data_IF_561874189913
#
_entry.id   IF_561874189913
#
_cell.length_a   1.000
_cell.length_b   1.000
_cell.length_c   1.000
_cell.angle_alpha   90.00
_cell.angle_beta   90.00
_cell.angle_gamma   90.00
#
_symmetry.space_group_name_H-M   'P 1'
#
loop_
_entity.id
_entity.type
_entity.pdbx_description
1 polymer ?
#
# COMPACT_ATOMS: atom_id res chain seq x y z
N UNK A 1 32.42 14.03 -9.61
CA UNK A 1 32.48 13.10 -8.81
C UNK A 1 30.50 12.12 -8.91
N UNK A 2 30.17 11.67 -9.19
CA UNK A 2 28.92 11.24 -9.28
C UNK A 2 28.56 10.20 -8.36
N UNK A 3 27.70 10.84 -7.38
CA UNK A 3 27.42 9.96 -6.06
C UNK A 3 25.95 8.95 -6.91
N UNK A 4 26.39 8.12 -7.24
CA UNK A 4 25.20 6.52 -7.31
C UNK A 4 25.18 6.04 -6.59
N UNK A 5 23.78 7.26 -6.04
CA UNK A 5 22.93 6.68 -4.81
C UNK A 5 21.91 5.48 -4.79
N UNK A 6 22.26 4.17 -5.58
CA UNK A 6 21.54 3.09 -5.09
C UNK A 6 20.65 3.28 -4.19
N UNK A 7 19.50 3.26 -4.28
CA UNK A 7 18.64 3.06 -3.81
C UNK A 7 18.24 1.57 -2.81
N UNK A 8 18.44 1.58 -2.43
CA UNK A 8 18.11 0.12 -0.90
C UNK A 8 17.61 -0.79 -1.52
N UNK A 9 16.23 -0.08 -2.34
CA UNK A 9 15.22 -1.54 -2.55
C UNK A 9 14.93 -0.82 -4.12
N UNK A 10 15.08 -1.83 -4.87
CA UNK A 10 14.89 -1.72 -6.30
C UNK A 10 13.14 -1.91 -6.53
N UNK A 11 12.69 -1.20 -7.63
CA UNK A 11 11.26 -1.22 -7.55
C UNK A 11 10.87 -2.63 -7.90
N UNK A 12 10.15 -3.08 -7.04
CA UNK A 12 9.09 -4.24 -6.78
C UNK A 12 7.78 -3.76 -7.16
N UNK A 13 7.21 -5.11 -8.21
CA UNK A 13 5.82 -5.10 -8.40
C UNK A 13 5.07 -6.81 -7.76
N UNK A 14 3.88 -6.33 -7.27
CA UNK A 14 3.35 -7.70 -6.60
C UNK A 14 2.07 -8.13 -7.40
N UNK A 15 1.43 -8.74 -8.22
CA UNK A 15 1.26 -9.07 -9.14
C UNK A 15 0.06 -10.51 -8.34
N UNK A 16 -1.36 -10.30 -8.08
CA UNK A 16 -2.12 -11.30 -7.27
C UNK A 16 -2.92 -11.58 -9.13
N UNK A 17 -2.48 -13.03 -8.99
CA UNK A 17 -3.20 -14.18 -10.19
C UNK A 17 -3.85 -15.09 -10.00
N UNK A 18 -4.88 -15.33 -10.91
CA UNK A 18 -5.62 -16.11 -10.58
C UNK A 18 -5.97 -17.03 -11.90
N UNK A 19 -5.24 -18.22 -12.28
CA UNK A 19 -5.44 -18.81 -13.28
C UNK A 19 -4.89 -18.33 -14.39
N UNK A 20 -4.06 -17.29 -14.58
CA UNK A 20 -3.07 -16.59 -15.52
C UNK A 20 -3.87 -15.36 -15.71
N UNK A 21 -5.03 -15.08 -15.05
CA UNK A 21 -5.43 -14.06 -14.82
C UNK A 21 -5.10 -12.94 -13.56
N UNK A 22 -4.50 -11.19 -13.97
CA UNK A 22 -3.93 -10.44 -13.06
C UNK A 22 -5.13 -9.64 -12.39
N UNK A 23 -5.56 -9.90 -10.82
CA UNK A 23 -6.65 -9.54 -10.34
C UNK A 23 -6.56 -8.21 -10.19
N UNK A 24 -5.24 -8.44 -10.02
CA UNK A 24 -4.78 -6.68 -8.95
C UNK A 24 -2.85 -6.75 -9.22
N UNK A 25 -2.62 -4.88 -8.96
CA UNK A 25 -0.91 -5.29 -9.39
C UNK A 25 -0.79 -3.99 -8.47
N UNK A 26 0.18 -3.79 -7.24
CA UNK A 26 0.74 -3.19 -6.57
C UNK A 26 2.42 -3.34 -6.49
N UNK A 27 3.06 -1.28 -7.29
CA UNK A 27 4.14 -1.39 -6.93
C UNK A 27 4.87 -0.72 -5.94
N UNK A 28 5.36 -0.79 -5.66
CA UNK A 28 6.57 -0.80 -4.56
C UNK A 28 7.70 0.41 -5.42
N UNK A 29 7.58 1.68 -4.85
CA UNK A 29 8.59 2.84 -5.63
C UNK A 29 9.48 2.87 -4.15
N UNK A 30 11.01 2.46 -4.55
CA UNK A 30 11.79 3.44 -3.24
C UNK A 30 11.89 4.99 -3.58
N UNK A 31 11.88 5.16 -2.37
CA UNK A 31 11.87 6.85 -2.32
C UNK A 31 12.66 7.41 -1.63
N UNK A 32 14.07 7.60 -2.39
CA UNK A 32 15.35 7.96 -1.77
C UNK A 32 15.28 9.02 -0.67
N UNK A 33 14.25 10.15 -0.46
CA UNK A 33 14.10 11.08 0.31
C UNK A 33 12.88 10.82 1.41
N UNK A 34 12.25 10.14 1.29
CA UNK A 34 11.36 9.40 2.39
C UNK A 34 11.71 8.05 3.05
N UNK A 35 11.11 8.11 4.52
CA UNK A 35 11.34 7.02 5.33
C UNK A 35 10.72 5.55 4.95
N UNK A 36 8.95 5.96 3.66
CA UNK A 36 8.28 4.83 3.68
C UNK A 36 8.30 5.18 1.96
N UNK A 37 8.59 4.04 1.25
CA UNK A 37 8.39 3.60 -0.13
C UNK A 37 6.96 3.89 -0.73
N UNK A 38 6.77 4.75 -1.85
CA UNK A 38 5.30 4.47 -2.41
C UNK A 38 4.76 3.78 -2.58
N UNK A 39 3.51 3.35 -1.99
CA UNK A 39 3.05 1.93 -2.39
C UNK A 39 1.65 2.53 -3.71
N UNK A 40 1.54 1.96 -5.33
CA UNK A 40 0.37 1.85 -5.85
C UNK A 40 0.21 0.91 -6.60
N UNK A 41 -1.21 1.17 -6.30
CA UNK A 41 -2.19 0.14 -6.92
C UNK A 41 -2.50 0.26 -7.84
N UNK A 42 -2.51 -0.22 -9.21
CA UNK A 42 -2.27 -0.18 -10.68
C UNK A 42 -4.03 -0.80 -11.33
N UNK A 43 -4.31 -2.45 -10.84
CA UNK A 43 -5.12 -2.70 -11.35
C UNK A 43 -6.28 -2.87 -9.99
N UNK A 44 -7.29 -3.43 -10.34
CA UNK A 44 -8.47 -2.66 -11.37
C UNK A 44 -8.19 -1.17 -11.24
N UNK A 45 -7.78 -0.69 -9.98
CA UNK A 45 -7.74 0.85 -9.97
C UNK A 45 -6.56 1.25 -9.42
N UNK A 46 -6.58 2.25 -10.27
CA UNK A 46 -5.27 3.26 -10.06
C UNK A 46 -5.43 3.98 -9.10
N UNK A 47 -4.85 3.54 -7.99
CA UNK A 47 -4.97 3.78 -6.32
C UNK A 47 -3.38 4.25 -5.90
N UNK A 48 -3.34 5.37 -5.07
CA UNK A 48 -2.06 6.20 -4.61
C UNK A 48 -1.88 5.28 -2.89
N UNK A 49 -0.87 5.07 -2.37
CA UNK A 49 -1.20 5.34 -0.66
C UNK A 49 -0.49 6.35 0.13
N UNK A 50 -1.17 6.78 0.70
CA UNK A 50 -0.41 8.41 1.59
C UNK A 50 -0.77 7.93 2.78
N UNK A 51 0.27 8.13 3.92
CA UNK A 51 0.36 8.09 5.24
C UNK A 51 -0.31 9.30 5.61
N UNK A 52 -1.62 8.59 6.45
CA UNK A 52 -2.58 9.45 7.24
C UNK A 52 -2.41 9.52 8.62
N UNK A 53 -2.62 11.21 9.10
CA UNK A 53 -2.39 11.44 10.62
C UNK A 53 -0.64 11.04 11.11
N UNK A 54 -0.70 11.46 12.92
CA UNK A 54 0.72 11.33 13.32
C UNK A 54 1.32 10.17 13.43
N UNK A 55 2.43 9.64 13.70
CA UNK A 55 3.56 8.94 13.55
C UNK A 55 2.97 7.68 14.57
N UNK A 56 2.17 7.57 15.74
CA UNK A 56 1.57 6.98 15.96
C UNK A 56 0.41 6.19 15.84
N UNK A 57 -0.63 6.68 14.84
CA UNK A 57 -1.36 6.24 14.27
C UNK A 57 -0.86 5.73 12.77
N UNK A 58 -0.61 4.96 12.82
CA UNK A 58 0.29 4.15 11.26
C UNK A 58 -1.25 3.66 10.34
N UNK A 59 -2.02 4.77 9.73
CA UNK A 59 -2.96 4.79 8.97
C UNK A 59 -2.70 5.62 7.66
N UNK A 60 -3.02 4.13 6.65
CA UNK A 60 -2.55 4.36 5.21
C UNK A 60 -3.60 4.78 4.34
N UNK A 61 -4.28 5.89 3.55
CA UNK A 61 -5.40 5.99 2.71
C UNK A 61 -4.74 5.58 1.40
N UNK A 62 -5.33 4.70 0.38
CA UNK A 62 -5.46 4.44 -0.64
C UNK A 62 -6.37 5.60 -1.51
N UNK A 63 -5.65 6.61 -2.49
CA UNK A 63 -6.94 7.35 -3.19
C UNK A 63 -6.79 7.15 -4.38
N UNK A 64 -7.63 7.01 -5.24
CA UNK A 64 -7.71 7.20 -6.81
C UNK A 64 -8.19 8.63 -7.29
N UNK A 65 -7.58 9.26 -7.78
CA UNK A 65 -8.30 10.40 -8.58
C UNK A 65 -8.47 11.41 -7.38
N UNK A 66 -7.87 11.27 -6.33
CA UNK A 66 -8.16 12.22 -5.05
C UNK A 66 -9.18 11.76 -4.05
N UNK A 67 -10.19 11.00 -4.58
CA UNK A 67 -10.95 10.17 -3.93
C UNK A 67 -10.95 9.17 -3.02
N UNK A 68 -11.10 8.83 -2.06
CA UNK A 68 -10.39 7.66 -1.18
C UNK A 68 -11.05 6.17 -0.89
N UNK A 69 -10.40 5.37 -1.77
CA UNK A 69 -11.02 3.92 -2.07
C UNK A 69 -10.79 3.22 -0.82
N UNK A 70 -10.13 3.29 -0.13
CA UNK A 70 -9.77 2.36 0.94
C UNK A 70 -8.94 3.07 2.44
N UNK A 71 -8.82 2.70 3.47
CA UNK A 71 -8.20 3.12 4.26
C UNK A 71 -7.27 1.84 5.04
N UNK A 72 -6.45 1.87 5.49
CA UNK A 72 -5.27 0.74 5.72
C UNK A 72 -4.88 1.15 7.20
N UNK A 73 -5.46 0.03 8.30
CA UNK A 73 -4.98 0.96 9.74
C UNK A 73 -4.97 -0.11 10.98
N UNK A 74 -4.34 -0.13 12.09
CA UNK A 74 -4.78 -0.73 13.06
C UNK A 74 -5.64 -0.80 14.03
N UNK A 75 -6.48 -1.76 14.11
CA UNK A 75 -7.59 -1.23 15.00
C UNK A 75 -7.11 -1.18 16.16
N UNK A 76 -6.41 -1.72 16.50
CA UNK A 76 -5.67 -2.26 18.27
C UNK A 76 -4.53 -1.86 18.48
N UNK A 77 -3.74 -0.79 19.59
CA UNK A 77 -2.51 -0.39 19.38
C UNK A 77 -1.73 -1.06 20.01
N UNK A 78 -2.29 -1.84 21.08
CA UNK A 78 -1.59 -3.12 22.31
C UNK A 78 -1.36 -4.31 22.10
N UNK A 79 -1.93 -5.12 20.86
CA UNK A 79 -2.46 -6.24 20.65
C UNK A 79 -1.07 -6.78 19.98
N UNK A 80 -0.38 -8.02 20.66
CA UNK A 80 1.20 -8.64 20.10
C UNK A 80 0.51 -9.37 18.57
N UNK A 81 -0.83 -9.61 18.80
CA UNK A 81 -1.09 -10.10 16.98
C UNK A 81 -1.37 -8.53 16.20
N UNK A 82 -0.30 -8.32 15.07
CA UNK A 82 -0.52 -7.55 13.89
C UNK A 82 -1.74 -7.99 13.01
N UNK A 83 -3.29 -7.12 13.74
CA UNK A 83 -4.40 -7.69 12.72
C UNK A 83 -4.60 -6.14 12.35
N UNK A 84 -4.48 -5.99 10.96
CA UNK A 84 -4.32 -4.97 10.01
C UNK A 84 -6.41 -4.96 9.48
N UNK A 85 -7.07 -3.49 10.02
CA UNK A 85 -8.13 -3.41 9.36
C UNK A 85 -7.95 -2.05 8.11
N UNK A 86 -9.08 -2.36 7.09
CA UNK A 86 -9.34 -2.38 5.72
C UNK A 86 -10.50 -1.40 5.59
N UNK A 87 -10.74 -0.02 5.89
CA UNK A 87 -12.26 0.56 5.35
C UNK A 87 -11.89 0.85 4.07
N UNK A 88 -13.50 -0.05 2.99
CA UNK A 88 -12.62 -0.07 2.03
C UNK A 88 -14.57 0.89 1.45
N UNK A 89 -14.33 1.85 0.66
CA UNK A 89 -15.51 2.47 0.34
C UNK A 89 -16.36 1.40 -0.76
N UNK A 90 -17.77 2.27 -0.64
CA UNK A 90 -18.69 1.67 -1.15
C UNK A 90 -18.66 1.38 -2.45
N UNK A 91 -18.74 0.11 -3.14
CA UNK A 91 -18.67 -0.15 -5.08
C UNK A 91 -17.33 -0.58 -5.32
N UNK A 92 -16.42 -0.30 -4.20
CA UNK A 92 -15.20 -0.81 -4.46
C UNK A 92 -14.39 -2.14 -4.54
N UNK A 93 -13.32 -2.26 -5.23
CA UNK A 93 -13.07 -4.00 -5.64
C UNK A 93 -12.21 -4.51 -4.22
N UNK A 94 -12.89 -4.86 -3.28
CA UNK A 94 -12.41 -5.41 -2.11
C UNK A 94 -11.54 -6.23 -2.19
N UNK A 95 -11.30 -7.37 -3.12
CA UNK A 95 -9.80 -8.09 -2.92
C UNK A 95 -8.48 -7.42 -3.65
N UNK A 96 -8.59 -6.70 -5.12
CA UNK A 96 -7.61 -5.96 -5.20
C UNK A 96 -7.21 -4.79 -3.73
N UNK A 97 -7.73 -4.28 -3.32
CA UNK A 97 -7.53 -2.92 -1.82
C UNK A 97 -7.33 -4.25 -0.86
N UNK A 98 -7.97 -4.84 -0.23
CA UNK A 98 -7.22 -6.40 0.48
C UNK A 98 -6.15 -6.36 0.45
N UNK A 99 -5.27 -6.75 -1.22
CA UNK A 99 -3.60 -7.27 -1.73
C UNK A 99 -3.17 -5.97 -1.03
N UNK A 100 -3.44 -5.03 -1.65
CA UNK A 100 -2.92 -3.80 -1.50
C UNK A 100 -2.11 -3.62 0.23
N UNK A 101 -3.26 -3.88 1.06
CA UNK A 101 -3.13 -4.02 2.28
C UNK A 101 -2.30 -4.94 2.97
N UNK A 102 -1.87 -5.60 2.41
CA UNK A 102 -1.69 -7.03 2.53
C UNK A 102 0.09 -6.32 2.19
N UNK A 103 0.34 -6.17 1.20
CA UNK A 103 1.68 -5.26 0.44
C UNK A 103 2.10 -4.07 1.47
N UNK A 104 1.23 -3.17 2.03
CA UNK A 104 1.75 -2.56 2.46
C UNK A 104 1.91 -2.95 4.06
N UNK A 105 1.47 -3.56 4.34
CA UNK A 105 1.76 -4.63 5.43
C UNK A 105 3.94 -4.90 5.41
N UNK A 106 3.62 -6.08 4.63
CA UNK A 106 4.96 -6.26 4.05
C UNK A 106 5.93 -5.23 4.44
N UNK A 107 5.73 -4.39 3.63
CA UNK A 107 6.83 -3.14 3.36
C UNK A 107 6.93 -2.43 5.23
N UNK A 108 5.71 -2.00 5.43
CA UNK A 108 5.88 -0.99 6.54
C UNK A 108 5.97 -1.61 7.84
N UNK A 109 6.19 -2.86 8.12
CA UNK A 109 6.20 -3.91 9.42
C UNK A 109 7.38 -4.18 9.34
#
# INVERSE_FOLDING_TARGET
>A
MELLRRSRHPEVRYTLERQGEILASVDVLPMPWRRFPDVRVRLPIQAECEPQGRMWNRRYALRSAHRPVATVFHPHRFTLRTQLAVDIAPGEPVLPLVFAAYVIKEILY
#
